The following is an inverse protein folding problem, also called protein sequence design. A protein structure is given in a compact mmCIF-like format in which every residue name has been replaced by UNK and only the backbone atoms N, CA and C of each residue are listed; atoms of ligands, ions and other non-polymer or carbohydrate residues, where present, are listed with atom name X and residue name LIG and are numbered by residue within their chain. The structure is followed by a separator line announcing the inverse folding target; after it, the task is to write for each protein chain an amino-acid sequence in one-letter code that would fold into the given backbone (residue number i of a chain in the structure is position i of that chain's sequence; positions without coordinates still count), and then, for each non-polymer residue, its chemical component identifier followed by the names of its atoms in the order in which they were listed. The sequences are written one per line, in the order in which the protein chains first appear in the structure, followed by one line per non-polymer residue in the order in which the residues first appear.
data_IF_139680245131
#
_entry.id   IF_139680245131
#
_cell.length_a   1.000
_cell.length_b   1.000
_cell.length_c   1.000
_cell.angle_alpha   90.00
_cell.angle_beta   90.00
_cell.angle_gamma   90.00
#
_symmetry.space_group_name_H-M   'P 1'
#
loop_
_entity.id
_entity.type
_entity.pdbx_description
1 polymer ?
#
# COMPACT_ATOMS: atom_id res chain seq x y z
N UNK A 1 -17.35 3.27 44.05
CA UNK A 1 -15.86 3.91 43.76
C UNK A 1 -15.77 2.49 42.71
N UNK A 2 -15.69 1.24 42.70
CA UNK A 2 -15.46 0.45 41.71
C UNK A 2 -15.89 0.45 40.48
N UNK A 3 -17.22 0.96 39.89
CA UNK A 3 -17.65 1.26 39.10
C UNK A 3 -17.67 2.48 38.21
N UNK A 4 -16.67 3.20 38.63
CA UNK A 4 -15.72 4.11 38.09
C UNK A 4 -14.75 3.60 37.03
N UNK A 5 -14.20 2.73 38.04
CA UNK A 5 -12.86 2.29 37.45
C UNK A 5 -13.16 0.99 36.08
N UNK A 6 -14.65 0.47 36.15
CA UNK A 6 -14.88 -0.61 35.39
C UNK A 6 -15.53 0.23 34.68
N UNK A 7 -16.42 1.22 34.32
CA UNK A 7 -16.70 2.62 33.18
C UNK A 7 -15.44 2.83 32.62
N UNK A 8 -14.85 3.43 33.26
CA UNK A 8 -12.98 3.51 31.98
C UNK A 8 -12.44 2.64 31.75
N UNK A 9 -12.36 1.76 32.42
CA UNK A 9 -11.72 0.45 31.70
C UNK A 9 -12.26 0.09 30.64
N UNK A 10 -13.72 -0.13 30.66
CA UNK A 10 -14.77 -1.07 29.45
C UNK A 10 -14.55 0.19 28.75
N UNK A 11 -15.17 1.54 28.86
CA UNK A 11 -14.95 2.22 27.82
C UNK A 11 -13.41 2.96 26.92
N UNK A 12 -12.49 2.50 27.31
CA UNK A 12 -10.97 2.44 27.14
C UNK A 12 -10.70 0.99 26.21
N UNK A 13 -11.91 -0.02 26.56
CA UNK A 13 -11.47 -1.31 25.48
C UNK A 13 -12.73 -1.40 24.39
N UNK A 14 -13.80 -0.89 24.39
CA UNK A 14 -14.79 -0.23 23.24
C UNK A 14 -14.15 0.96 22.60
N UNK A 15 -13.41 1.78 23.14
CA UNK A 15 -12.50 2.97 21.90
C UNK A 15 -11.75 1.89 21.33
N UNK A 16 -10.66 1.11 22.20
CA UNK A 16 -10.20 0.47 21.12
C UNK A 16 -10.51 -0.49 20.12
N UNK A 17 -11.52 -1.17 20.58
CA UNK A 17 -12.31 -2.06 19.72
C UNK A 17 -12.56 -1.45 18.37
N UNK A 18 -13.77 0.04 18.94
CA UNK A 18 -14.26 0.54 17.66
C UNK A 18 -12.68 0.66 16.78
N UNK A 19 -12.00 1.64 17.20
CA UNK A 19 -10.24 1.74 16.43
C UNK A 19 -9.86 0.79 15.74
N UNK A 20 -9.99 -0.67 16.17
CA UNK A 20 -10.09 -1.61 15.43
C UNK A 20 -10.14 -2.26 14.15
N UNK A 21 -11.55 -1.92 14.65
CA UNK A 21 -12.84 -2.42 13.61
C UNK A 21 -12.50 -1.26 12.33
N UNK A 22 -12.66 0.18 12.78
CA UNK A 22 -12.26 0.76 11.70
C UNK A 22 -10.81 0.57 10.94
N UNK A 23 -10.20 0.60 11.57
CA UNK A 23 -8.48 0.60 10.63
C UNK A 23 -8.68 -1.22 9.68
N UNK A 24 -9.55 -1.87 10.46
CA UNK A 24 -9.39 -3.15 9.46
C UNK A 24 -10.74 -3.25 8.42
N UNK A 25 -11.66 -2.16 8.45
CA UNK A 25 -12.33 -1.66 7.39
C UNK A 25 -11.62 -0.82 6.61
N UNK A 26 -10.74 -0.42 7.17
CA UNK A 26 -9.82 0.85 5.82
C UNK A 26 -8.85 -0.45 5.05
N UNK A 27 -8.45 -1.19 5.71
CA UNK A 27 -7.92 -2.34 5.02
C UNK A 27 -8.36 -2.93 4.37
N UNK A 28 -9.42 -3.60 4.60
CA UNK A 28 -10.06 -4.24 3.54
C UNK A 28 -10.71 -3.46 2.55
N UNK A 29 -11.24 -2.29 2.07
CA UNK A 29 -11.31 -1.01 1.47
C UNK A 29 -10.23 -0.91 0.91
N UNK A 30 -8.83 -1.20 1.24
CA UNK A 30 -7.97 -0.48 0.91
C UNK A 30 -7.41 -0.56 -0.70
N UNK A 31 -7.24 0.61 -1.78
CA UNK A 31 -7.03 0.54 -2.72
C UNK A 31 -5.93 1.82 -3.15
N UNK A 32 -5.34 1.26 -4.22
CA UNK A 32 -4.74 2.56 -4.94
C UNK A 32 -5.67 3.37 -5.57
N UNK A 33 -5.59 4.84 -4.96
CA UNK A 33 -6.52 5.97 -5.18
C UNK A 33 -5.84 7.03 -6.80
N UNK A 34 -6.64 7.04 -7.30
CA UNK A 34 -6.35 8.05 -8.59
C UNK A 34 -4.97 8.86 -8.53
N UNK A 35 -4.08 8.56 -9.73
CA UNK A 35 -3.13 9.62 -9.44
C UNK A 35 -2.17 9.32 -8.24
N UNK A 36 -2.06 8.61 -7.54
CA UNK A 36 -1.28 7.87 -6.19
C UNK A 36 0.13 7.26 -6.85
N UNK A 37 1.14 7.64 -6.26
CA UNK A 37 2.41 7.44 -6.32
C UNK A 37 2.57 6.40 -5.55
N UNK A 38 3.20 5.24 -6.14
CA UNK A 38 3.97 4.07 -5.00
C UNK A 38 4.68 4.19 -4.11
N UNK A 39 5.23 5.34 -3.96
CA UNK A 39 5.48 5.62 -2.83
C UNK A 39 4.23 6.19 -1.20
N UNK A 40 3.25 6.92 -1.86
CA UNK A 40 2.24 7.81 -1.13
C UNK A 40 1.47 6.34 -0.81
N UNK A 41 0.86 5.46 -1.96
CA UNK A 41 -0.12 4.03 -1.50
C UNK A 41 1.25 3.37 -0.15
N UNK A 42 2.33 3.30 -0.73
CA UNK A 42 3.31 2.59 0.57
C UNK A 42 2.98 3.13 1.89
N UNK A 43 3.46 4.44 1.78
CA UNK A 43 3.24 5.02 3.26
C UNK A 43 1.88 4.79 4.36
N UNK A 44 0.64 5.22 3.34
CA UNK A 44 -1.21 4.62 3.55
C UNK A 44 -0.78 3.31 4.04
N UNK A 45 -0.27 2.18 3.15
CA UNK A 45 -0.87 0.93 3.40
C UNK A 45 0.42 0.65 4.81
N UNK A 46 1.42 1.25 5.17
CA UNK A 46 2.26 1.11 6.21
C UNK A 46 1.80 1.28 7.62
N UNK A 47 1.13 2.94 7.19
CA UNK A 47 0.30 3.55 8.61
C UNK A 47 -0.87 2.63 8.95
N UNK A 48 -1.63 2.14 8.57
CA UNK A 48 -2.86 0.75 8.35
C UNK A 48 -2.45 0.00 9.12
N UNK A 49 -1.07 -0.82 8.70
CA UNK A 49 -0.75 -2.13 9.11
C UNK A 49 0.46 -2.06 10.29
N UNK A 50 0.70 -0.78 10.39
CA UNK A 50 1.42 -0.48 11.75
C UNK A 50 0.56 -0.12 13.13
N UNK A 51 -0.46 0.50 12.65
CA UNK A 51 -1.89 0.99 13.51
C UNK A 51 -2.47 -0.14 13.80
N UNK A 52 -2.78 -1.38 13.20
CA UNK A 52 -2.95 -2.69 13.62
C UNK A 52 -2.65 -3.52 14.51
N UNK A 53 -0.99 -3.83 14.05
CA UNK A 53 -0.19 -4.29 14.83
C UNK A 53 -0.02 -3.90 16.55
N UNK A 54 -0.21 -2.43 16.10
CA UNK A 54 0.22 -1.64 17.54
C UNK A 54 -1.28 -1.78 18.77
N UNK A 55 -2.31 -2.71 17.79
CA UNK A 55 -3.39 -2.93 18.84
C UNK A 55 -3.82 -4.32 18.80
N UNK A 56 -2.44 -5.10 18.05
CA UNK A 56 -2.86 -6.95 18.59
C UNK A 56 -3.28 -7.32 17.40
N UNK A 57 -3.40 -6.87 16.10
CA UNK A 57 -3.35 -7.57 15.39
C UNK A 57 -2.29 -7.32 13.90
N UNK A 58 -1.81 -8.39 13.70
CA UNK A 58 -0.88 -8.82 12.94
C UNK A 58 -1.11 -9.23 11.66
N UNK A 59 -0.49 -8.97 10.84
CA UNK A 59 -1.10 -10.00 9.41
C UNK A 59 0.72 -10.66 8.78
N UNK A 60 0.68 -11.74 8.33
CA UNK A 60 1.46 -12.50 7.88
C UNK A 60 2.13 -11.80 6.66
N UNK A 61 3.46 -11.89 6.11
CA UNK A 61 3.44 -10.78 5.16
C UNK A 61 3.21 -11.74 3.92
N UNK A 62 3.17 -12.93 3.74
CA UNK A 62 2.22 -13.13 2.30
C UNK A 62 1.01 -12.53 2.43
N UNK A 63 0.13 -12.16 2.75
CA UNK A 63 -1.27 -11.77 3.07
C UNK A 63 -1.19 -10.13 2.39
N UNK A 64 0.35 -9.34 3.23
CA UNK A 64 0.63 -8.36 3.00
C UNK A 64 0.57 -8.09 1.68
N UNK A 65 1.73 -8.61 1.25
CA UNK A 65 1.82 -9.01 -0.41
C UNK A 65 0.84 -8.83 -1.34
N UNK A 66 -0.03 -9.89 -1.41
CA UNK A 66 -1.05 -10.21 -1.97
C UNK A 66 -2.58 -9.41 -1.85
N UNK A 67 -1.94 -8.57 -0.62
CA UNK A 67 -2.90 -7.34 -0.40
C UNK A 67 -2.52 -6.49 -0.99
N UNK A 68 -1.38 -5.51 -1.22
CA UNK A 68 -0.52 -4.68 -1.90
C UNK A 68 -0.93 -5.00 -2.98
N UNK A 69 -0.43 -6.25 -3.94
CA UNK A 69 -0.89 -6.77 -5.60
C UNK A 69 -1.82 -6.35 -5.81
N UNK A 70 -3.08 -6.96 -5.39
CA UNK A 70 -4.84 -6.96 -5.59
C UNK A 70 -4.67 -5.39 -5.59
N UNK A 71 -4.32 -4.57 -4.45
CA UNK A 71 -4.54 -3.17 -4.49
C UNK A 71 -4.08 -2.07 -5.26
N UNK A 72 -3.11 -2.58 -6.22
CA UNK A 72 -2.50 -1.56 -7.22
C UNK A 72 -3.42 -1.64 -8.54
N UNK A 73 -3.83 -0.55 -9.37
CA UNK A 73 -4.66 0.06 -10.36
C UNK A 73 -4.38 -1.04 -11.31
N UNK A 74 -5.44 -0.67 -12.20
CA UNK A 74 -5.36 -1.37 -13.53
C UNK A 74 -4.20 -1.46 -14.57
N UNK A 75 -3.47 -0.12 -14.62
CA UNK A 75 -2.13 -0.25 -14.87
C UNK A 75 -1.12 -0.73 -14.58
N UNK A 76 -1.02 -1.39 -13.12
CA UNK A 76 -0.11 -2.24 -12.64
C UNK A 76 -0.26 -3.58 -13.21
N UNK A 77 -1.38 -4.10 -13.50
CA UNK A 77 -1.69 -5.23 -13.94
C UNK A 77 -0.28 -6.55 -14.78
N UNK A 78 -0.29 -5.72 -15.98
CA UNK A 78 1.28 -6.04 -16.47
C UNK A 78 2.23 -6.36 -15.57
N UNK A 79 2.46 -5.81 -14.60
CA UNK A 79 3.85 -5.74 -13.65
C UNK A 79 3.51 -6.65 -12.48
N UNK A 80 2.20 -6.87 -11.77
CA UNK A 80 1.55 -7.31 -11.34
C UNK A 80 1.85 -9.24 -11.56
N UNK A 81 1.63 -9.57 -13.02
CA UNK A 81 1.34 -10.51 -13.44
C UNK A 81 2.96 -11.24 -13.54
N UNK A 82 3.48 -10.54 -13.94
CA UNK A 82 5.29 -11.11 -14.12
C UNK A 82 5.90 -11.03 -12.68
N UNK A 83 5.66 -10.76 -11.66
CA UNK A 83 5.73 -10.34 -9.96
C UNK A 83 5.17 -11.99 -9.86
N UNK A 84 3.71 -12.09 -9.65
CA UNK A 84 3.08 -13.08 -9.44
C UNK A 84 3.53 -14.47 -9.95
N UNK A 85 4.10 -14.57 -11.26
CA UNK A 85 4.87 -15.73 -11.80
C UNK A 85 6.25 -15.99 -11.80
N UNK A 86 6.96 -14.79 -10.73
CA UNK A 86 8.03 -14.81 -10.38
C UNK A 86 8.31 -16.28 -9.08
N UNK A 87 8.90 -17.02 -8.84
CA UNK A 87 9.21 -18.13 -8.12
C UNK A 87 9.52 -17.16 -6.60
N UNK A 88 10.04 -16.26 -6.49
CA UNK A 88 10.28 -15.17 -5.75
C UNK A 88 9.28 -15.04 -4.60
N UNK A 89 7.83 -15.26 -5.02
CA UNK A 89 7.31 -14.37 -4.15
C UNK A 89 7.17 -15.17 -2.35
N UNK A 90 7.10 -16.05 -2.27
CA UNK A 90 7.13 -17.19 -0.74
C UNK A 90 7.93 -16.73 -0.11
N UNK A 91 9.64 -16.20 -0.64
CA UNK A 91 10.53 -15.75 -0.26
C UNK A 91 10.72 -13.96 0.15
N UNK A 92 9.81 -13.26 -0.64
CA UNK A 92 10.62 -11.65 -0.83
C UNK A 92 9.57 -10.86 0.60
N UNK A 93 10.26 -10.58 0.77
CA UNK A 93 10.13 -9.22 1.82
C UNK A 93 8.90 -8.50 1.23
N UNK A 94 7.67 -7.32 2.26
CA UNK A 94 7.34 -6.37 1.89
C UNK A 94 7.91 -5.20 1.44
N UNK A 95 8.86 -4.99 1.98
CA UNK A 95 10.25 -3.87 1.38
C UNK A 95 10.78 -3.91 0.40
N UNK A 96 10.85 -6.05 -0.31
CA UNK A 96 11.14 -5.90 -1.91
C UNK A 96 10.48 -5.69 -2.91
N UNK A 97 9.33 -6.04 -2.09
CA UNK A 97 8.32 -5.72 -3.19
C UNK A 97 7.81 -4.64 -3.75
N UNK A 98 7.68 -3.14 -2.64
CA UNK A 98 7.63 -1.91 -2.61
C UNK A 98 8.79 -1.11 -3.38
N UNK A 99 9.97 -1.76 -3.12
CA UNK A 99 11.42 -1.09 -3.69
C UNK A 99 11.09 -1.85 -5.65
N UNK A 100 10.98 -3.04 -5.93
CA UNK A 100 10.25 -3.43 -7.60
C UNK A 100 9.41 -2.64 -7.47
N UNK A 101 8.33 -2.24 -7.10
CA UNK A 101 7.29 -1.41 -7.89
C UNK A 101 7.76 0.45 -8.09
N UNK A 102 8.53 0.64 -6.80
CA UNK A 102 9.18 2.14 -6.76
C UNK A 102 9.82 2.03 -8.06
N UNK A 103 11.13 1.06 -8.26
CA UNK A 103 11.92 1.17 -9.85
C UNK A 103 10.53 1.09 -10.68
N UNK A 104 10.25 0.43 -11.11
CA UNK A 104 9.47 0.40 -12.27
C UNK A 104 8.13 1.77 -12.13
N UNK A 105 8.32 2.45 -11.36
CA UNK A 105 7.47 3.91 -11.34
C UNK A 105 8.35 4.92 -11.60
N UNK A 106 9.46 4.95 -11.47
CA UNK A 106 10.75 5.79 -11.66
C UNK A 106 11.14 5.88 -12.99
N UNK A 107 11.30 4.69 -13.94
CA UNK A 107 11.31 4.09 -15.40
C UNK A 107 10.59 4.55 -16.16
N UNK A 108 9.13 4.53 -15.67
CA UNK A 108 7.80 4.99 -16.16
C UNK A 108 8.13 6.51 -16.29
N UNK A 109 8.18 7.06 -15.15
CA UNK A 109 8.14 8.64 -15.15
C UNK A 109 9.77 9.48 -16.12
N UNK A 110 10.81 8.18 -16.48
CA UNK A 110 11.68 8.42 -17.39
C UNK A 110 11.70 8.27 -18.40
N UNK A 111 10.96 7.44 -19.13
CA UNK A 111 10.50 7.08 -20.11
C UNK A 111 9.52 8.30 -20.67
N UNK A 112 8.41 8.66 -19.86
CA UNK A 112 7.56 9.69 -20.36
C UNK A 112 8.31 11.03 -20.65
N UNK A 113 9.31 11.52 -19.76
CA UNK A 113 10.21 12.85 -19.79
C UNK A 113 10.96 12.88 -21.57
N UNK A 114 11.07 11.49 -21.43
CA UNK A 114 11.98 11.58 -22.65
C UNK A 114 11.28 11.78 -24.17
N UNK A 115 10.23 11.25 -23.94
CA UNK A 115 9.42 11.33 -24.94
C UNK A 115 8.77 12.57 -25.06
N UNK A 116 8.29 13.13 -24.03
CA UNK A 116 8.04 14.91 -24.28
C UNK A 116 8.99 15.84 -24.48
N UNK A 117 10.72 15.56 -24.16
CA UNK A 117 11.44 16.46 -24.78
C UNK A 117 11.59 15.76 -26.38
N UNK A 118 11.81 14.81 -26.78
CA UNK A 118 11.36 14.51 -28.51
C UNK A 118 10.30 15.24 -29.21
N UNK A 119 9.36 14.89 -28.56
CA UNK A 119 8.03 16.00 -29.01
C UNK A 119 8.19 17.34 -28.91
N UNK A 120 8.66 18.10 -28.23
CA UNK A 120 9.10 19.35 -28.38
C UNK A 120 10.23 19.83 -29.26
N UNK A 121 11.41 18.88 -29.05
CA UNK A 121 12.56 19.31 -30.61
C UNK A 121 11.88 19.05 -32.08
N UNK A 122 10.79 18.24 -32.04
CA UNK A 122 10.60 17.84 -33.47
C UNK A 122 9.35 19.23 -33.59
N UNK A 123 8.53 19.88 -32.50
CA UNK A 123 7.87 21.16 -32.52
C UNK A 123 8.54 22.07 -33.15
N UNK A 124 9.74 22.41 -32.30
CA UNK A 124 10.46 23.55 -32.87
C UNK A 124 11.66 23.73 -33.86
N UNK A 125 11.82 22.04 -34.79
CA UNK A 125 12.11 21.92 -35.81
C UNK A 125 11.83 22.12 -37.08
N UNK A 126 10.26 22.39 -37.36
CA UNK A 126 9.18 22.46 -38.55
C UNK A 126 8.56 24.00 -38.17
#
# INVERSE_FOLDING_TARGET
MWDTLKITHEGTNDVKRSRRNTLIHEYELFRMNQNESIQDMQKRFTHIINHLASLGKVFPNEDLINKVLRCLSREWQPKVTVIAESKDLTTMSLASLFGKLQEHDMELMRLSQNENSDKMKKKYST
#
